data_IF_649389388292
#
_entry.id   IF_649389388292
#
_cell.length_a   1.000
_cell.length_b   1.000
_cell.length_c   1.000
_cell.angle_alpha   90.00
_cell.angle_beta   90.00
_cell.angle_gamma   90.00
#
_symmetry.space_group_name_H-M   'P 1'
#
loop_
_entity.id
_entity.type
_entity.pdbx_description
1 polymer ?
#
# COMPACT_ATOMS: atom_id res chain seq x y z
N UNK A 1 -39.35 -32.01 -27.85
CA UNK A 1 -37.81 -31.56 -26.95
C UNK A 1 -36.86 -31.14 -27.92
N UNK A 2 -36.98 -29.34 -27.34
CA UNK A 2 -35.90 -28.73 -28.35
C UNK A 2 -35.04 -28.43 -27.36
N UNK A 3 -34.42 -28.76 -26.34
CA UNK A 3 -33.33 -27.87 -25.75
C UNK A 3 -32.37 -26.99 -26.55
N UNK A 4 -32.62 -25.62 -26.73
CA UNK A 4 -31.04 -24.74 -26.53
C UNK A 4 -31.35 -23.84 -25.23
N UNK A 5 -30.40 -23.88 -24.28
CA UNK A 5 -29.39 -23.48 -24.04
C UNK A 5 -29.79 -21.78 -24.36
N UNK A 6 -30.56 -21.10 -23.17
CA UNK A 6 -31.13 -19.77 -22.87
C UNK A 6 -30.17 -19.54 -21.16
N UNK A 7 -29.29 -19.52 -20.82
CA UNK A 7 -28.87 -19.08 -19.76
C UNK A 7 -27.48 -18.38 -19.59
N UNK A 8 -26.21 -18.97 -20.42
CA UNK A 8 -24.96 -18.86 -19.91
C UNK A 8 -23.95 -17.77 -20.91
N UNK A 9 -24.78 -16.85 -21.51
CA UNK A 9 -24.23 -15.47 -21.93
C UNK A 9 -24.40 -14.57 -21.52
N UNK A 10 -24.11 -14.16 -20.05
CA UNK A 10 -24.40 -13.31 -19.06
C UNK A 10 -22.93 -13.30 -17.89
N UNK A 11 -22.00 -14.17 -18.28
CA UNK A 11 -21.01 -14.63 -17.60
C UNK A 11 -19.71 -14.52 -17.88
N UNK A 12 -19.67 -13.89 -19.39
CA UNK A 12 -18.44 -13.92 -19.91
C UNK A 12 -18.02 -12.35 -19.97
N UNK A 13 -17.81 -11.69 -19.54
CA UNK A 13 -17.36 -10.49 -18.74
C UNK A 13 -16.24 -9.93 -17.81
N UNK A 14 -16.61 -11.15 -16.76
CA UNK A 14 -15.58 -11.50 -15.83
C UNK A 14 -14.57 -11.89 -16.39
N UNK A 15 -13.81 -11.45 -17.19
CA UNK A 15 -12.57 -12.41 -17.60
C UNK A 15 -11.25 -12.07 -16.96
N UNK A 16 -11.71 -12.88 -15.83
CA UNK A 16 -10.68 -13.25 -14.66
C UNK A 16 -9.62 -12.15 -14.34
N UNK A 17 -10.04 -11.38 -13.69
CA UNK A 17 -9.02 -10.34 -13.24
C UNK A 17 -8.33 -11.16 -12.42
N UNK A 18 -7.05 -11.15 -12.49
CA UNK A 18 -5.91 -12.04 -11.35
C UNK A 18 -5.55 -11.37 -10.42
N UNK A 19 -6.06 -10.91 -9.53
CA UNK A 19 -5.82 -10.47 -8.32
C UNK A 19 -4.51 -11.44 -7.64
N UNK A 20 -3.61 -10.51 -7.15
CA UNK A 20 -1.95 -10.93 -6.66
C UNK A 20 -2.12 -10.00 -5.44
N UNK A 21 -1.04 -10.53 -4.54
CA UNK A 21 -0.73 -9.38 -3.22
C UNK A 21 0.36 -9.20 -3.39
N UNK A 22 1.18 -7.65 -2.97
CA UNK A 22 2.71 -7.50 -3.11
C UNK A 22 2.50 -6.77 -1.87
N UNK A 23 3.48 -7.05 -1.26
CA UNK A 23 4.16 -6.46 0.28
C UNK A 23 4.89 -5.09 0.21
N UNK A 24 4.56 -4.43 0.67
CA UNK A 24 5.26 -3.01 0.48
C UNK A 24 5.98 -3.13 2.23
N UNK A 25 7.64 -3.12 1.99
CA UNK A 25 8.48 -3.30 3.04
C UNK A 25 9.39 -2.44 3.59
N UNK A 26 9.45 -1.66 4.64
CA UNK A 26 10.14 -1.00 5.14
C UNK A 26 11.63 -1.47 6.38
N UNK A 27 12.32 -0.30 5.57
CA UNK A 27 13.28 -0.51 7.01
C UNK A 27 13.63 0.74 7.27
N UNK A 28 13.50 1.11 8.82
CA UNK A 28 13.89 2.47 9.69
C UNK A 28 14.15 2.79 10.46
N UNK A 29 15.14 3.39 11.12
CA UNK A 29 15.93 3.61 12.28
C UNK A 29 15.13 4.56 13.32
N UNK A 30 13.55 5.14 12.44
CA UNK A 30 13.08 6.12 13.08
C UNK A 30 11.58 5.13 13.33
N UNK A 31 10.54 5.74 14.23
CA UNK A 31 9.20 5.15 14.24
C UNK A 31 8.19 6.31 13.07
N UNK A 32 7.04 5.48 12.33
CA UNK A 32 6.69 5.82 11.56
C UNK A 32 5.05 5.94 12.26
N UNK A 33 4.71 7.03 12.32
CA UNK A 33 3.05 7.62 12.40
C UNK A 33 2.44 7.75 11.43
N UNK A 34 3.18 8.02 9.84
CA UNK A 34 2.15 8.04 8.81
C UNK A 34 2.80 7.80 7.34
N UNK A 35 2.43 7.13 6.84
CA UNK A 35 2.76 7.14 5.30
C UNK A 35 2.21 7.49 4.40
N UNK A 36 2.32 8.31 2.87
CA UNK A 36 1.71 8.35 1.52
C UNK A 36 2.79 7.72 0.48
N UNK A 37 2.21 6.89 -0.44
CA UNK A 37 2.86 6.40 -1.51
C UNK A 37 1.92 6.65 -2.65
N UNK A 38 2.75 6.62 -4.56
CA UNK A 38 1.45 6.40 -5.10
C UNK A 38 2.15 5.10 -5.77
N UNK A 39 1.55 3.79 -5.83
CA UNK A 39 1.98 2.63 -6.53
C UNK A 39 1.19 2.78 -8.26
N UNK A 40 2.84 2.25 -8.83
CA UNK A 40 2.58 2.31 -10.30
C UNK A 40 3.17 1.21 -10.98
N UNK A 41 2.44 0.77 -12.73
CA UNK A 41 2.77 -0.11 -12.50
C UNK A 41 1.61 -1.26 -12.33
N UNK A 42 0.72 -1.21 -11.96
CA UNK A 42 -0.26 -2.16 -11.25
C UNK A 42 -1.60 -1.28 -10.74
N UNK A 43 -2.89 -1.26 -10.49
CA UNK A 43 -4.06 -1.22 -9.82
C UNK A 43 -4.22 -1.95 -9.10
N UNK A 44 -4.16 -1.24 -7.52
CA UNK A 44 -4.43 -1.88 -6.26
C UNK A 44 -5.95 -2.26 -6.00
N UNK A 45 -6.31 -2.86 -5.43
CA UNK A 45 -7.74 -3.37 -5.37
C UNK A 45 -8.10 -2.88 -3.50
N UNK A 46 -7.32 -3.16 -2.78
CA UNK A 46 -7.66 -3.26 -1.48
C UNK A 46 -5.85 -2.91 -1.01
N UNK A 47 -5.73 -2.23 0.26
CA UNK A 47 -4.72 -2.03 1.35
C UNK A 47 -5.24 -2.52 2.57
N UNK A 48 -4.20 -3.41 3.44
CA UNK A 48 -4.40 -3.69 4.44
C UNK A 48 -3.26 -4.50 4.81
N UNK A 49 -3.36 -4.62 6.59
CA UNK A 49 -2.18 -5.63 7.28
C UNK A 49 -1.06 -5.21 7.04
N UNK A 50 0.16 -5.80 7.38
CA UNK A 50 1.59 -5.52 7.82
C UNK A 50 1.47 -4.55 8.95
N UNK A 51 2.67 -3.81 9.32
CA UNK A 51 2.59 -3.43 10.89
C UNK A 51 1.86 -2.01 10.82
N UNK A 52 1.51 -1.55 10.23
CA UNK A 52 0.75 -0.12 9.58
C UNK A 52 -1.00 -0.87 10.60
N UNK A 53 -1.28 -2.61 9.97
CA UNK A 53 -2.72 -2.68 10.10
C UNK A 53 -2.73 -2.68 11.68
N UNK A 54 -1.49 -4.14 11.80
CA UNK A 54 -1.48 -4.02 13.46
C UNK A 54 -1.44 -3.26 14.89
N UNK A 55 -0.58 -1.55 13.63
CA UNK A 55 -0.49 -0.86 14.83
C UNK A 55 -1.68 0.30 15.04
N UNK A 56 -2.79 -0.47 14.17
CA UNK A 56 -4.02 0.39 13.97
C UNK A 56 -3.89 1.57 13.15
N UNK A 57 -3.64 1.65 12.30
CA UNK A 57 -3.69 2.72 11.11
C UNK A 57 -4.67 2.87 10.28
N UNK A 58 -5.03 4.02 10.01
CA UNK A 58 -6.03 3.88 9.22
C UNK A 58 -5.99 4.34 7.66
N UNK A 59 -6.08 3.05 6.92
CA UNK A 59 -5.62 3.29 5.58
C UNK A 59 -6.75 3.71 4.43
N UNK A 60 -6.43 4.32 3.53
CA UNK A 60 -7.42 5.05 2.45
C UNK A 60 -6.11 4.93 1.21
N UNK A 61 -6.67 4.87 0.26
CA UNK A 61 -6.70 5.01 -1.48
C UNK A 61 -7.16 5.36 -2.16
N UNK A 62 -6.81 5.50 -3.48
CA UNK A 62 -7.67 6.14 -4.45
C UNK A 62 -6.44 5.30 -5.51
N UNK A 63 -7.75 3.96 -5.96
CA UNK A 63 -7.20 3.21 -6.88
C UNK A 63 -6.47 4.05 -8.35
N UNK A 64 -7.46 4.41 -9.24
CA UNK A 64 -7.65 4.96 -10.25
C UNK A 64 -6.19 6.27 -10.55
N UNK A 65 -5.81 6.70 -9.00
CA UNK A 65 -4.78 7.83 -9.38
C UNK A 65 -2.81 6.65 -8.38
N UNK A 66 -3.78 5.35 -8.45
CA UNK A 66 -2.81 4.41 -7.34
C UNK A 66 -2.03 5.48 -5.87
N UNK A 67 -3.05 6.58 -5.34
CA UNK A 67 -2.64 7.15 -4.00
C UNK A 67 -3.17 6.14 -2.77
N UNK A 68 -2.37 5.85 -2.00
CA UNK A 68 -2.39 4.92 -0.60
C UNK A 68 -2.18 6.26 0.54
N UNK A 69 -2.58 6.56 1.27
CA UNK A 69 -2.02 6.70 2.66
C UNK A 69 -2.81 6.10 3.80
N UNK A 70 -1.70 5.53 5.10
CA UNK A 70 -2.11 5.00 6.68
C UNK A 70 -1.33 5.92 7.24
N UNK A 71 -2.48 6.68 8.19
CA UNK A 71 -2.36 7.50 8.92
C UNK A 71 -3.25 7.23 10.57
N UNK A 72 -2.62 7.60 11.29
CA UNK A 72 -3.37 6.99 13.21
C UNK A 72 -4.60 8.55 13.01
N UNK A 73 -5.29 8.20 14.04
CA UNK A 73 -6.09 9.25 14.32
C UNK A 73 -4.91 9.86 15.62
N UNK A 74 -4.33 11.65 15.59
CA UNK A 74 -3.68 12.18 16.19
C UNK A 74 -3.86 12.20 17.52
N UNK A 75 -3.27 11.69 18.28
CA UNK A 75 -3.59 11.50 20.19
C UNK A 75 -3.76 9.97 20.29
N UNK A 76 -4.19 8.98 19.91
CA UNK A 76 -3.84 7.63 20.18
C UNK A 76 -2.69 7.14 20.48
N UNK A 77 -1.32 8.29 20.09
CA UNK A 77 0.54 7.71 19.78
C UNK A 77 0.95 6.28 19.35
N UNK A 78 -0.49 5.84 18.73
CA UNK A 78 0.03 4.49 17.91
C UNK A 78 1.12 4.97 16.68
N UNK A 79 2.27 4.16 16.63
CA UNK A 79 2.96 3.89 15.15
C UNK A 79 3.34 2.87 14.74
N UNK A 80 3.79 2.41 13.83
CA UNK A 80 5.14 1.48 13.64
C UNK A 80 6.63 1.70 13.85
N UNK A 81 6.81 0.88 14.62
CA UNK A 81 8.22 0.87 15.93
C UNK A 81 9.33 0.73 14.61
N UNK A 82 10.78 1.55 14.65
CA UNK A 82 11.67 1.57 14.24
C UNK A 82 12.21 -0.28 14.10
N UNK A 83 12.19 -0.34 13.18
CA UNK A 83 12.98 -1.58 12.50
C UNK A 83 12.79 -1.98 11.02
N UNK A 84 12.54 -3.26 10.65
CA UNK A 84 12.41 -3.29 9.42
C UNK A 84 10.98 -4.66 9.38
N UNK A 85 10.65 -4.86 8.45
CA UNK A 85 9.38 -5.43 8.14
C UNK A 85 8.05 -5.03 6.74
N UNK A 86 6.79 -5.66 7.04
CA UNK A 86 5.84 -5.24 6.11
C UNK A 86 5.17 -4.22 6.26
N UNK A 87 5.22 -3.06 6.06
CA UNK A 87 4.71 -1.42 6.49
C UNK A 87 2.74 -2.33 6.27
N UNK A 88 2.42 -2.17 4.88
CA UNK A 88 1.25 -3.07 4.54
C UNK A 88 0.81 -3.40 3.44
N UNK A 89 0.56 -4.68 3.03
CA UNK A 89 -0.03 -5.38 1.96
C UNK A 89 -0.86 -4.79 1.04
N UNK A 90 -0.85 -5.19 -0.56
CA UNK A 90 -1.78 -4.68 -1.24
C UNK A 90 -2.13 -5.67 -2.25
N UNK A 91 -3.45 -6.15 -2.17
CA UNK A 91 -4.40 -6.66 -3.10
C UNK A 91 -4.08 -6.14 -4.75
N UNK A 92 -3.59 -6.85 -5.31
CA UNK A 92 -3.39 -5.61 -6.63
C UNK A 92 -3.90 -6.42 -8.01
N UNK A 93 -4.34 -5.38 -9.42
CA UNK A 93 -4.74 -6.21 -10.38
C UNK A 93 -3.72 -5.86 -11.43
N UNK A 94 -3.18 -6.72 -12.51
CA UNK A 94 -1.67 -6.17 -13.57
C UNK A 94 -0.42 -7.14 -13.48
N UNK A 95 0.53 -6.24 -13.36
CA UNK A 95 1.79 -6.87 -13.35
C UNK A 95 2.52 -6.85 -12.20
N UNK A 96 2.55 -7.35 -10.91
CA UNK A 96 3.03 -7.52 -9.89
C UNK A 96 4.77 -7.28 -10.22
N UNK A 97 5.33 -7.06 -11.21
CA UNK A 97 6.41 -7.26 -11.04
C UNK A 97 6.86 -5.84 -11.60
N UNK A 98 6.45 -5.38 -12.50
CA UNK A 98 6.26 -3.79 -12.91
C UNK A 98 6.01 -2.98 -11.50
N UNK A 99 5.48 -2.84 -10.47
CA UNK A 99 4.68 -2.93 -9.85
C UNK A 99 6.12 -1.94 -9.17
N UNK A 100 6.15 -0.59 -9.05
CA UNK A 100 6.87 0.23 -8.23
C UNK A 100 6.31 1.24 -6.99
N UNK A 101 6.83 1.91 -6.06
CA UNK A 101 6.32 3.41 -5.54
C UNK A 101 7.06 4.55 -5.92
N UNK A 102 6.03 5.15 -5.53
CA UNK A 102 6.92 6.89 -6.22
C UNK A 102 5.85 7.97 -5.05
N UNK A 103 6.38 9.27 -5.37
CA UNK A 103 5.91 10.37 -4.31
C UNK A 103 5.83 9.86 -2.45
N UNK A 104 6.44 9.23 -2.41
CA UNK A 104 6.73 8.63 -0.74
C UNK A 104 6.88 9.73 0.15
N UNK A 105 5.78 9.86 1.47
CA UNK A 105 6.24 10.87 2.33
C UNK A 105 5.83 9.82 3.55
N UNK A 106 6.81 10.02 4.61
CA UNK A 106 6.89 9.65 5.85
C UNK A 106 6.82 10.27 6.91
N UNK A 107 5.58 9.93 7.77
CA UNK A 107 5.63 11.37 8.90
C UNK A 107 5.94 10.25 10.46
N UNK A 108 6.06 11.81 11.30
CA UNK A 108 6.44 10.94 12.76
C UNK A 108 4.83 10.75 13.18
N UNK A 109 5.31 10.45 14.88
CA UNK A 109 4.39 10.23 15.89
C UNK A 109 2.66 12.05 15.73
N UNK A 110 3.55 12.44 15.66
CA UNK A 110 2.95 13.83 15.42
C UNK A 110 1.99 14.28 14.09
N UNK A 111 2.25 13.58 13.11
CA UNK A 111 1.83 13.91 12.23
C UNK A 111 2.66 14.87 10.75
N UNK A 112 3.50 15.04 11.59
CA UNK A 112 4.71 16.23 10.64
C UNK A 112 5.79 15.04 9.66
N UNK A 113 6.00 15.81 8.50
CA UNK A 113 6.73 14.70 7.58
C UNK A 113 7.89 16.08 7.57
N UNK A 114 8.60 15.23 8.65
CA UNK A 114 10.59 15.54 9.04
C UNK A 114 11.51 15.37 8.38
N UNK A 115 11.55 13.89 7.78
CA UNK A 115 12.58 13.63 6.86
C UNK A 115 12.95 14.71 5.63
N UNK A 116 14.70 15.00 5.57
CA UNK A 116 15.05 15.70 4.56
C UNK A 116 15.08 15.02 3.43
N UNK A 117 15.45 15.55 2.31
CA UNK A 117 15.47 15.74 1.17
C UNK A 117 16.85 14.12 0.92
N UNK A 118 16.65 13.11 0.60
CA UNK A 118 17.64 12.29 0.08
C UNK A 118 17.34 10.96 1.80
N UNK A 119 16.93 11.39 3.32
CA UNK A 119 16.64 10.13 3.99
C UNK A 119 16.15 9.19 3.77
N UNK A 120 14.63 9.47 2.87
CA UNK A 120 13.71 8.29 2.35
C UNK A 120 14.44 8.16 0.96
N UNK A 121 14.58 6.88 0.64
CA UNK A 121 14.86 6.18 -0.20
C UNK A 121 14.03 4.74 -0.97
N UNK A 122 13.61 4.79 -1.84
CA UNK A 122 12.62 3.95 -2.29
C UNK A 122 13.00 3.23 -3.73
N UNK A 123 12.90 1.51 -3.35
CA UNK A 123 14.25 0.73 -4.00
C UNK A 123 12.42 -0.11 -4.38
N UNK A 124 12.18 0.06 -5.94
CA UNK A 124 10.49 -1.23 -6.06
C UNK A 124 8.98 -0.85 -5.01
N UNK A 125 9.67 -2.29 -4.13
CA UNK A 125 8.25 -1.63 -3.38
C UNK A 125 8.72 -1.55 -1.93
N UNK A 126 9.81 -1.38 -1.42
CA UNK A 126 10.66 -1.42 -0.48
C UNK A 126 11.10 0.18 -0.38
N UNK A 127 11.04 0.86 0.99
CA UNK A 127 11.25 2.51 1.72
C UNK A 127 12.13 2.09 2.76
N UNK A 128 13.30 2.59 2.34
CA UNK A 128 14.20 2.78 3.39
C UNK A 128 14.37 4.08 4.20
N UNK A 129 13.95 4.27 5.18
CA UNK A 129 14.06 5.52 6.22
C UNK A 129 15.10 5.55 7.27
N UNK A 130 16.02 6.67 6.74
CA UNK A 130 17.49 6.59 7.62
C UNK A 130 17.56 7.99 7.99
N UNK A 131 17.01 8.83 8.83
CA UNK A 131 16.90 9.60 9.86
C UNK A 131 18.02 10.14 10.49
N UNK A 132 18.92 10.81 9.81
CA UNK A 132 19.80 11.26 10.87
C UNK A 132 19.96 12.19 11.44
#
# INVERSE_FOLDING_TARGET
>A
MKKVLSIILLVFSSFLYSESTVDILYDSDSVIGGFQFTLNGATFVSVQGGDAGTAGFMMQGNAASGLVLGFMNPGLGLSVPAGSGVLTTLTITGDASAASLSNVTISNQTGSATYAAGDITVSGLSITIDAV
#
